data_IF_174647904068
#
_entry.id   IF_174647904068
#
_cell.length_a   1.000
_cell.length_b   1.000
_cell.length_c   1.000
_cell.angle_alpha   90.00
_cell.angle_beta   90.00
_cell.angle_gamma   90.00
#
_symmetry.space_group_name_H-M   'P 1'
#
loop_
_entity.id
_entity.type
_entity.pdbx_description
1 polymer ?
#
# COMPACT_ATOMS: atom_id res chain seq x y z
N UNK A 1 -26.35 9.33 -1.07
CA UNK A 1 -25.68 9.44 -2.89
C UNK A 1 -24.41 8.61 -2.46
N UNK A 2 -24.05 7.46 -3.70
CA UNK A 2 -23.44 6.61 -3.54
C UNK A 2 -22.36 7.55 -4.50
N UNK A 3 -20.83 7.64 -4.10
CA UNK A 3 -19.81 8.38 -4.32
C UNK A 3 -19.45 7.23 -5.73
N UNK A 4 -19.45 8.28 -6.84
CA UNK A 4 -18.86 7.75 -8.20
C UNK A 4 -17.59 7.57 -8.31
N UNK A 5 -17.23 6.29 -8.90
CA UNK A 5 -15.87 5.97 -8.68
C UNK A 5 -14.93 6.13 -9.75
N UNK A 6 -13.65 6.77 -9.95
CA UNK A 6 -13.41 6.80 -11.12
C UNK A 6 -12.69 5.60 -11.58
N UNK A 7 -12.60 5.14 -12.97
CA UNK A 7 -12.11 4.00 -13.36
C UNK A 7 -10.85 4.35 -14.50
N UNK A 8 -9.94 4.11 -14.89
CA UNK A 8 -9.24 4.67 -15.72
C UNK A 8 -9.19 3.15 -17.00
N UNK A 9 -9.64 3.44 -18.11
CA UNK A 9 -9.00 1.86 -18.52
C UNK A 9 -8.26 2.16 -19.91
N UNK A 10 -6.86 1.19 -19.87
CA UNK A 10 -5.96 1.51 -20.43
C UNK A 10 -6.07 0.58 -21.71
N UNK A 11 -6.03 0.59 -23.19
CA UNK A 11 -6.44 -0.33 -23.68
C UNK A 11 -6.25 0.50 -25.10
N UNK A 12 -5.75 -0.51 -26.29
CA UNK A 12 -5.38 0.17 -27.27
C UNK A 12 -6.85 0.02 -28.44
N UNK A 13 -7.15 -1.20 -28.49
CA UNK A 13 -8.51 -1.48 -29.48
C UNK A 13 -9.56 -0.97 -28.56
N UNK A 14 -10.14 -0.15 -30.21
CA UNK A 14 -11.32 0.89 -29.52
C UNK A 14 -12.67 0.57 -29.20
N UNK A 15 -12.51 -1.02 -30.07
CA UNK A 15 -13.92 -1.76 -29.75
C UNK A 15 -14.22 -2.78 -28.57
N UNK A 16 -13.00 -2.72 -27.98
CA UNK A 16 -12.22 -3.29 -26.46
C UNK A 16 -13.08 -2.14 -25.26
N UNK A 17 -12.55 -0.99 -25.83
CA UNK A 17 -12.49 0.26 -24.87
C UNK A 17 -14.06 0.21 -24.68
N UNK A 18 -15.24 0.41 -26.38
CA UNK A 18 -16.46 0.68 -25.94
C UNK A 18 -16.88 -0.50 -25.19
N UNK A 19 -16.78 -1.91 -25.57
CA UNK A 19 -17.43 -2.89 -24.54
C UNK A 19 -16.75 -2.76 -23.47
N UNK A 20 -15.79 -2.59 -22.58
CA UNK A 20 -15.66 -2.13 -21.31
C UNK A 20 -16.56 -0.91 -21.09
N UNK A 21 -16.53 0.10 -21.50
CA UNK A 21 -17.60 1.03 -21.41
C UNK A 21 -19.00 0.92 -21.03
N UNK A 22 -19.58 0.21 -22.00
CA UNK A 22 -20.61 -0.15 -22.02
C UNK A 22 -20.83 -1.15 -20.81
N UNK A 23 -20.18 -2.23 -20.61
CA UNK A 23 -20.50 -3.00 -19.24
C UNK A 23 -20.37 -2.16 -17.96
N UNK A 24 -19.99 -0.77 -17.84
CA UNK A 24 -19.75 -0.52 -17.21
C UNK A 24 -20.88 1.02 -16.70
N UNK A 25 -21.74 1.05 -17.93
CA UNK A 25 -22.95 2.30 -18.12
C UNK A 25 -23.18 2.39 -16.75
N UNK A 26 -24.08 1.26 -16.31
CA UNK A 26 -24.78 0.92 -15.42
C UNK A 26 -24.48 1.01 -13.94
N UNK A 27 -22.89 1.10 -13.61
CA UNK A 27 -22.49 1.01 -12.83
C UNK A 27 -22.08 2.50 -12.02
N UNK A 28 -21.96 2.50 -10.69
CA UNK A 28 -21.51 3.72 -9.96
C UNK A 28 -20.34 4.54 -10.74
N UNK A 29 -19.68 4.24 -11.49
CA UNK A 29 -18.19 4.62 -12.00
C UNK A 29 -18.21 5.48 -13.29
N UNK A 30 -17.25 6.50 -13.24
CA UNK A 30 -16.61 7.25 -14.36
C UNK A 30 -15.61 6.89 -14.84
N UNK A 31 -15.72 6.23 -15.94
CA UNK A 31 -14.81 5.77 -16.84
C UNK A 31 -13.89 6.69 -17.57
N UNK A 32 -12.58 6.80 -17.67
CA UNK A 32 -12.00 7.16 -18.54
C UNK A 32 -10.92 6.34 -19.90
N UNK A 33 -10.82 6.40 -20.94
CA UNK A 33 -10.49 5.41 -21.60
C UNK A 33 -8.97 6.12 -22.24
N UNK A 34 -8.28 5.25 -22.55
CA UNK A 34 -6.86 5.76 -23.11
C UNK A 34 -6.19 4.81 -24.01
N UNK A 35 -5.49 4.94 -25.08
CA UNK A 35 -5.18 3.88 -25.96
C UNK A 35 -3.67 3.55 -26.06
N UNK A 36 -2.84 4.46 -25.41
CA UNK A 36 -1.67 3.93 -24.87
C UNK A 36 -1.02 4.01 -23.40
N UNK A 37 0.31 3.40 -23.63
CA UNK A 37 0.53 3.34 -21.77
C UNK A 37 1.52 4.91 -21.69
N UNK A 38 1.85 5.60 -22.64
CA UNK A 38 2.13 7.30 -21.94
C UNK A 38 1.14 7.92 -22.14
N UNK A 39 0.04 7.57 -22.51
CA UNK A 39 -1.21 8.68 -21.73
C UNK A 39 -1.79 8.41 -20.70
N UNK A 40 -1.05 6.77 -20.00
CA UNK A 40 -1.90 5.88 -18.92
C UNK A 40 -1.06 6.58 -17.90
N UNK A 41 0.02 6.98 -18.48
CA UNK A 41 1.19 7.42 -17.27
C UNK A 41 1.34 9.14 -17.06
N UNK A 42 0.59 9.62 -17.95
CA UNK A 42 0.78 11.01 -17.90
C UNK A 42 -0.95 11.52 -17.26
N UNK A 43 -1.88 10.41 -17.02
CA UNK A 43 -2.87 10.86 -16.34
C UNK A 43 -2.76 10.26 -15.06
N UNK A 44 -2.13 9.56 -14.75
CA UNK A 44 -1.79 8.86 -13.20
C UNK A 44 -0.99 9.46 -12.62
N UNK A 45 -0.18 10.61 -12.97
CA UNK A 45 0.36 11.61 -12.53
C UNK A 45 -0.40 12.66 -12.03
N UNK A 46 -1.78 12.97 -12.48
CA UNK A 46 -2.26 14.41 -12.64
C UNK A 46 -3.86 13.87 -11.74
N UNK A 47 -4.20 12.79 -12.14
CA UNK A 47 -5.46 12.21 -11.37
C UNK A 47 -5.24 11.23 -10.72
N UNK A 48 -6.31 11.19 -10.00
CA UNK A 48 -6.50 10.04 -8.73
C UNK A 48 -7.68 9.10 -9.02
N UNK A 49 -7.43 8.04 -9.37
CA UNK A 49 -8.51 6.60 -10.35
C UNK A 49 -8.63 6.11 -8.73
N UNK A 50 -10.10 5.34 -8.42
CA UNK A 50 -10.28 4.19 -8.15
C UNK A 50 -10.02 2.62 -8.12
N UNK A 51 -9.67 2.79 -9.71
CA UNK A 51 -8.99 1.16 -9.89
C UNK A 51 -8.88 1.65 -11.70
N UNK A 52 -7.84 0.86 -11.91
CA UNK A 52 -6.94 1.11 -13.45
C UNK A 52 -7.39 -0.30 -14.04
N UNK A 53 -8.16 -0.36 -15.03
CA UNK A 53 -8.27 -1.71 -15.96
C UNK A 53 -7.03 -1.43 -17.00
N UNK A 54 -6.01 -2.49 -17.00
CA UNK A 54 -4.89 -2.22 -17.82
C UNK A 54 -4.22 -3.41 -19.00
N UNK A 55 -4.46 -3.20 -19.75
CA UNK A 55 -4.20 -4.15 -21.21
C UNK A 55 -2.70 -4.38 -20.81
N UNK A 56 -2.19 -5.38 -21.12
CA UNK A 56 -1.18 -6.53 -21.45
C UNK A 56 -0.31 -5.60 -22.52
N UNK A 57 -1.01 -6.06 -23.64
CA UNK A 57 -0.44 -6.00 -25.16
C UNK A 57 -1.25 -4.39 -25.45
N UNK A 58 -0.08 -3.76 -24.83
CA UNK A 58 0.23 -1.87 -25.75
C UNK A 58 0.94 -1.53 -26.57
N UNK A 59 0.60 -0.74 -27.95
CA UNK A 59 1.42 -0.16 -28.11
C UNK A 59 2.52 0.41 -27.63
N UNK A 60 3.92 0.27 -28.26
CA UNK A 60 4.78 1.43 -27.40
C UNK A 60 5.30 0.51 -26.16
N UNK A 61 4.72 1.31 -24.70
CA UNK A 61 5.59 0.92 -23.44
C UNK A 61 4.79 -0.27 -23.38
N UNK A 62 4.61 -1.74 -22.70
CA UNK A 62 3.66 -2.66 -22.88
C UNK A 62 3.11 -2.52 -21.11
N UNK A 63 2.24 -2.88 -20.75
CA UNK A 63 1.00 -2.83 -19.93
C UNK A 63 1.74 -3.15 -18.23
N UNK A 64 3.07 -4.16 -18.33
CA UNK A 64 3.50 -4.31 -17.28
C UNK A 64 5.00 -3.06 -17.05
N UNK A 65 5.01 -2.57 -18.17
CA UNK A 65 5.95 -1.01 -17.80
C UNK A 65 5.34 -0.17 -17.38
N UNK A 66 4.13 0.23 -17.70
CA UNK A 66 3.20 1.03 -17.40
C UNK A 66 3.02 0.46 -15.70
N UNK A 67 2.31 -0.31 -15.46
CA UNK A 67 1.73 -1.04 -14.15
C UNK A 67 3.22 -0.62 -13.22
N UNK A 68 4.62 -1.03 -13.43
CA UNK A 68 5.87 -1.01 -12.58
C UNK A 68 6.11 0.47 -12.32
N UNK A 69 6.01 1.71 -13.77
CA UNK A 69 6.17 3.15 -13.16
C UNK A 69 4.68 3.47 -12.31
N UNK A 70 3.84 2.77 -12.83
CA UNK A 70 2.48 3.44 -11.70
C UNK A 70 2.79 2.90 -10.59
N UNK A 71 3.36 1.86 -10.06
CA UNK A 71 4.01 1.73 -8.53
C UNK A 71 4.77 2.39 -7.97
N UNK A 72 5.52 2.75 -8.78
CA UNK A 72 6.43 3.93 -8.10
C UNK A 72 5.69 5.11 -8.06
N UNK A 73 4.75 5.47 -7.92
CA UNK A 73 3.62 6.89 -8.16
C UNK A 73 2.83 6.39 -6.88
N UNK A 74 2.21 5.32 -7.32
CA UNK A 74 0.89 5.08 -6.27
C UNK A 74 0.51 3.64 -6.17
N UNK A 75 1.45 3.28 -5.04
CA UNK A 75 1.32 1.77 -4.43
C UNK A 75 -0.16 1.32 -4.05
N UNK A 76 -1.13 2.56 -3.86
CA UNK A 76 -2.60 2.06 -3.16
C UNK A 76 -3.35 1.55 -4.23
N UNK A 77 -3.18 2.84 -5.26
CA UNK A 77 -4.76 2.55 -6.55
C UNK A 77 -4.64 0.95 -7.08
N UNK A 78 -6.10 0.40 -6.77
CA UNK A 78 -5.90 -1.21 -7.72
C UNK A 78 -5.98 -1.43 -9.04
N UNK A 79 -5.04 -2.47 -9.35
CA UNK A 79 -4.96 -2.43 -10.82
C UNK A 79 -5.61 -3.84 -11.03
N UNK A 80 -6.35 -3.98 -12.22
CA UNK A 80 -6.58 -5.27 -12.95
C UNK A 80 -5.78 -5.62 -14.19
N UNK A 81 -5.04 -6.15 -14.35
CA UNK A 81 -4.68 -7.07 -16.02
C UNK A 81 -5.81 -7.41 -16.67
N UNK A 82 -5.97 -7.23 -17.45
CA UNK A 82 -6.60 -8.01 -18.92
C UNK A 82 -5.31 -8.31 -20.12
N UNK A 83 -5.54 -9.50 -19.85
CA UNK A 83 -4.60 -10.79 -20.55
C UNK A 83 -5.42 -11.27 -21.63
N UNK A 84 -4.55 -11.76 -22.84
CA UNK A 84 -4.88 -13.18 -23.65
C UNK A 84 -5.01 -14.60 -22.78
N UNK A 85 -5.90 -15.26 -23.35
CA UNK A 85 -5.71 -16.71 -22.79
C UNK A 85 -4.41 -17.37 -23.36
N UNK A 86 -3.56 -17.43 -22.28
CA UNK A 86 -2.91 -18.90 -22.69
C UNK A 86 -1.22 -18.73 -22.13
N UNK A 87 -0.84 -17.71 -21.11
CA UNK A 87 0.50 -17.41 -20.56
C UNK A 87 0.33 -17.62 -19.18
N UNK A 88 0.31 -18.88 -18.27
CA UNK A 88 0.58 -18.91 -17.08
C UNK A 88 1.29 -18.02 -16.42
N UNK A 89 2.71 -17.72 -17.01
CA UNK A 89 3.47 -17.20 -16.72
C UNK A 89 3.13 -15.37 -16.58
N UNK A 90 2.74 -14.96 -17.15
CA UNK A 90 2.36 -13.56 -17.56
C UNK A 90 0.96 -13.06 -16.17
N UNK A 91 0.67 -14.22 -15.85
CA UNK A 91 -0.21 -13.97 -14.99
C UNK A 91 0.58 -13.82 -13.72
N UNK A 92 1.54 -14.79 -13.41
CA UNK A 92 2.59 -14.93 -12.26
C UNK A 92 3.43 -13.76 -12.37
N UNK A 93 3.88 -13.25 -13.86
CA UNK A 93 4.24 -12.00 -13.52
C UNK A 93 3.97 -10.48 -13.33
N UNK A 94 2.50 -10.49 -13.88
CA UNK A 94 1.42 -9.69 -13.57
C UNK A 94 1.45 -9.45 -11.97
N UNK A 95 1.47 -10.23 -11.46
CA UNK A 95 1.18 -10.23 -9.66
C UNK A 95 2.09 -9.91 -8.82
N UNK A 96 3.98 -10.60 -9.12
CA UNK A 96 4.58 -10.18 -8.53
C UNK A 96 4.88 -8.25 -8.59
N UNK A 97 4.34 -8.21 -10.08
CA UNK A 97 4.90 -6.66 -10.06
C UNK A 97 3.25 -5.57 -9.20
N UNK A 98 2.93 -6.45 -8.67
CA UNK A 98 1.88 -5.23 -8.06
C UNK A 98 0.53 -5.45 -8.54
N UNK A 99 0.21 -6.05 -9.35
CA UNK A 99 -1.35 -5.92 -9.76
C UNK A 99 -2.14 -6.69 -9.12
N UNK A 100 -3.61 -6.37 -8.59
CA UNK A 100 -4.14 -7.07 -7.28
C UNK A 100 -5.27 -7.87 -8.05
N UNK A 101 -5.46 -8.17 -9.44
CA UNK A 101 -6.54 -9.45 -9.86
C UNK A 101 -5.91 -9.22 -11.46
N UNK A 102 -6.35 -10.15 -11.90
CA UNK A 102 -6.27 -10.38 -13.23
C UNK A 102 -7.81 -10.87 -13.93
N UNK A 103 -8.25 -10.63 -15.36
CA UNK A 103 -9.59 -10.70 -16.29
C UNK A 103 -8.31 -11.65 -17.41
N UNK A 104 -8.83 -12.94 -17.80
CA UNK A 104 -8.74 -13.16 -19.28
C UNK A 104 -9.37 -12.70 -20.57
N UNK A 105 -8.98 -12.18 -21.21
CA UNK A 105 -10.08 -12.04 -22.77
C UNK A 105 -9.91 -13.44 -23.36
N UNK A 106 -11.12 -14.11 -23.83
CA UNK A 106 -12.50 -13.34 -23.85
C UNK A 106 -13.15 -13.47 -22.18
N UNK A 107 -13.75 -12.20 -21.63
CA UNK A 107 -14.55 -12.01 -20.09
C UNK A 107 -16.03 -12.08 -20.72
N UNK A 108 -16.87 -12.59 -19.82
CA UNK A 108 -18.18 -11.93 -19.53
C UNK A 108 -18.28 -10.94 -18.41
N UNK A 109 -19.05 -10.00 -19.14
CA UNK A 109 -19.73 -9.14 -18.89
C UNK A 109 -19.65 -8.58 -17.14
N UNK A 110 -20.55 -9.60 -16.69
CA UNK A 110 -20.84 -10.14 -15.11
C UNK A 110 -19.56 -9.90 -14.64
N UNK A 111 -18.37 -11.04 -15.19
CA UNK A 111 -17.25 -11.41 -14.16
C UNK A 111 -16.39 -9.86 -14.27
N UNK A 112 -16.38 -9.29 -15.30
CA UNK A 112 -15.79 -7.95 -14.90
C UNK A 112 -15.90 -7.28 -13.88
N UNK A 113 -17.42 -6.73 -13.89
CA UNK A 113 -18.08 -5.90 -12.76
C UNK A 113 -17.93 -6.67 -11.44
N UNK A 114 -18.01 -7.84 -11.66
CA UNK A 114 -17.79 -8.96 -9.84
C UNK A 114 -16.40 -8.43 -9.47
N UNK A 115 -15.83 -8.83 -10.45
CA UNK A 115 -13.48 -8.47 -10.08
C UNK A 115 -13.78 -6.97 -9.30
N UNK A 116 -14.05 -6.55 -10.33
CA UNK A 116 -13.94 -4.68 -9.96
C UNK A 116 -14.84 -4.22 -8.51
N UNK A 117 -15.65 -4.81 -8.66
CA UNK A 117 -16.41 -4.64 -7.01
C UNK A 117 -15.50 -5.31 -6.29
N UNK A 118 -14.79 -6.69 -6.38
CA UNK A 118 -14.26 -7.45 -5.48
C UNK A 118 -13.09 -6.62 -4.92
N UNK A 119 -12.29 -6.23 -6.21
CA UNK A 119 -11.15 -5.58 -5.92
C UNK A 119 -11.05 -4.06 -5.37
N UNK A 120 -11.99 -3.52 -5.13
CA UNK A 120 -12.31 -1.98 -5.20
C UNK A 120 -12.83 -2.23 -3.80
N UNK A 121 -13.88 -3.15 -3.12
CA UNK A 121 -14.38 -3.51 -2.19
C UNK A 121 -12.84 -4.21 -1.19
N UNK A 122 -11.68 -4.73 -1.62
CA UNK A 122 -10.65 -5.02 -0.73
C UNK A 122 -9.85 -4.07 -0.65
N UNK A 123 -9.90 -2.71 -1.11
CA UNK A 123 -9.60 -1.59 -1.02
C UNK A 123 -10.05 -0.59 -0.23
N UNK A 124 -11.75 -0.32 -0.25
CA UNK A 124 -12.56 0.59 0.48
C UNK A 124 -12.74 -0.67 1.54
N UNK A 125 -12.61 -1.75 2.00
CA UNK A 125 -12.27 -2.41 3.23
C UNK A 125 -11.22 -1.67 3.86
N UNK A 126 -11.02 -0.90 3.53
CA UNK A 126 -10.68 0.60 4.56
C UNK A 126 -11.90 1.14 4.25
N UNK A 127 -12.82 0.69 5.48
CA UNK A 127 -14.42 2.10 5.67
C UNK A 127 -13.19 3.39 6.24
N UNK A 128 -13.91 4.10 6.42
CA UNK A 128 -13.84 5.25 7.64
C UNK A 128 -13.67 4.77 8.90
N UNK A 129 -13.44 3.22 8.95
CA UNK A 129 -12.78 2.50 10.20
C UNK A 129 -11.35 3.27 10.73
N UNK A 130 -11.40 4.67 11.18
CA UNK A 130 -10.05 5.30 11.47
C UNK A 130 -8.92 4.00 11.60
N UNK A 131 -8.01 3.77 10.57
CA UNK A 131 -7.02 2.98 10.36
C UNK A 131 -6.06 3.76 11.54
N UNK A 132 -6.61 4.35 12.68
CA UNK A 132 -5.92 4.79 14.14
C UNK A 132 -6.07 4.45 15.55
N UNK A 133 -4.89 3.42 15.10
CA UNK A 133 -4.92 2.28 16.30
C UNK A 133 -3.98 3.44 17.56
N UNK A 134 -5.21 3.91 18.75
CA UNK A 134 -4.75 4.32 20.24
C UNK A 134 -3.74 3.49 20.86
N UNK A 135 -2.70 3.85 21.62
CA UNK A 135 -2.02 2.97 22.48
C UNK A 135 -1.56 4.04 23.56
N UNK A 136 -1.33 4.20 24.34
CA UNK A 136 -0.53 4.51 25.72
C UNK A 136 -0.87 6.35 25.46
N UNK A 137 -1.55 6.63 24.63
CA UNK A 137 -1.74 8.08 24.31
C UNK A 137 -1.01 8.47 22.74
N UNK A 138 -0.18 7.75 22.25
CA UNK A 138 0.09 6.99 20.66
C UNK A 138 -0.98 7.04 19.92
N UNK A 139 -1.02 7.49 19.01
CA UNK A 139 -2.35 7.39 17.57
C UNK A 139 -0.85 7.28 16.71
N UNK A 140 -1.63 6.17 15.90
CA UNK A 140 -0.66 5.45 14.68
C UNK A 140 -2.39 5.61 13.23
N UNK A 141 -2.08 6.76 12.55
CA UNK A 141 -2.90 6.61 11.64
C UNK A 141 -1.99 6.10 10.07
N UNK A 142 -2.75 4.67 9.88
CA UNK A 142 -2.09 4.22 9.07
C UNK A 142 -2.04 4.30 7.77
N UNK A 143 -3.01 5.18 6.88
CA UNK A 143 -3.17 5.86 5.85
C UNK A 143 -1.72 6.77 5.74
N UNK A 144 -2.06 7.85 6.88
CA UNK A 144 -0.81 8.86 6.50
C UNK A 144 0.52 8.39 6.94
N UNK A 145 0.72 6.69 7.81
CA UNK A 145 1.95 6.71 7.70
C UNK A 145 2.52 7.22 8.69
N UNK A 146 1.56 7.76 9.99
CA UNK A 146 1.93 8.73 10.87
C UNK A 146 1.90 8.73 12.28
N UNK A 147 2.61 8.74 13.09
CA UNK A 147 2.55 8.48 14.81
C UNK A 147 1.97 10.03 15.59
N UNK A 148 1.22 10.23 15.69
CA UNK A 148 0.91 11.31 16.60
C UNK A 148 0.72 11.19 18.04
N UNK A 149 1.32 11.92 19.33
CA UNK A 149 0.82 12.07 20.78
C UNK A 149 -0.04 13.39 20.81
N UNK A 150 -1.22 13.28 21.61
CA UNK A 150 -1.93 13.97 21.84
C UNK A 150 -1.90 15.28 20.52
N UNK A 151 -2.48 15.05 19.15
CA UNK A 151 -2.24 15.38 18.36
C UNK A 151 -0.78 16.52 17.80
N UNK A 152 -0.03 16.37 18.33
CA UNK A 152 1.90 16.59 17.95
C UNK A 152 1.96 15.28 17.58
N UNK A 153 2.93 15.68 16.27
CA UNK A 153 3.45 14.91 14.91
C UNK A 153 4.95 14.31 15.76
N UNK A 154 4.88 12.92 15.66
CA UNK A 154 6.47 12.35 15.99
C UNK A 154 7.51 12.39 14.76
N UNK A 155 8.00 12.96 14.52
CA UNK A 155 9.00 13.17 13.29
C UNK A 155 9.86 12.03 13.27
N UNK A 156 9.44 10.90 13.06
CA UNK A 156 10.60 9.37 12.95
C UNK A 156 11.29 9.68 11.25
N UNK A 157 12.52 9.06 11.57
CA UNK A 157 13.31 9.13 10.09
C UNK A 157 12.54 7.33 9.32
N UNK A 158 12.26 7.58 8.26
CA UNK A 158 12.42 5.73 8.09
C UNK A 158 12.56 5.00 8.59
N UNK A 159 13.33 4.46 8.89
CA UNK A 159 13.97 3.41 9.86
C UNK A 159 13.37 3.39 11.20
N UNK A 160 13.50 4.71 11.91
CA UNK A 160 12.60 5.12 13.41
C UNK A 160 11.42 4.61 13.18
N UNK A 161 10.68 4.93 12.16
CA UNK A 161 9.18 4.54 11.77
C UNK A 161 8.95 2.89 11.95
N UNK A 162 9.48 2.66 10.87
CA UNK A 162 9.43 0.78 10.54
C UNK A 162 10.01 -0.33 11.91
N UNK A 163 10.93 0.01 12.69
CA UNK A 163 11.21 -0.41 14.22
C UNK A 163 10.38 0.15 15.02
N UNK A 164 9.41 1.45 15.20
CA UNK A 164 8.34 1.98 16.23
C UNK A 164 7.21 1.35 16.26
N UNK A 165 7.13 0.99 14.29
CA UNK A 165 5.58 0.09 13.72
C UNK A 165 5.37 -1.23 14.88
N UNK A 166 6.76 -2.09 13.82
CA UNK A 166 6.73 -3.37 14.59
C UNK A 166 6.66 -3.81 15.89
N UNK A 167 7.28 -2.69 16.66
CA UNK A 167 6.93 -2.99 18.32
C UNK A 167 5.26 -2.51 18.56
N UNK A 168 4.41 -0.91 18.09
CA UNK A 168 3.61 -0.54 18.68
C UNK A 168 2.56 -1.72 17.99
N UNK A 169 2.42 -2.38 16.78
CA UNK A 169 1.73 -3.29 16.42
C UNK A 169 1.65 -4.91 17.12
N UNK A 170 2.70 -4.62 18.34
CA UNK A 170 3.15 -6.48 18.58
C UNK A 170 3.07 -5.92 20.14
N UNK A 171 2.50 -5.02 20.78
CA UNK A 171 2.80 -4.58 22.15
C UNK A 171 3.46 -6.38 23.07
N UNK A 172 2.94 -7.43 23.18
CA UNK A 172 3.56 -8.50 24.15
C UNK A 172 4.83 -9.67 23.27
N UNK A 173 4.76 -8.81 22.00
CA UNK A 173 6.29 -9.22 21.61
C UNK A 173 7.87 -8.46 21.75
N UNK A 174 8.37 -9.90 22.12
CA UNK A 174 9.85 -9.13 22.33
C UNK A 174 10.80 -9.49 20.90
N UNK A 175 11.20 -8.41 20.74
CA UNK A 175 11.94 -8.65 19.46
C UNK A 175 13.18 -8.42 19.77
N UNK A 176 14.49 -9.62 19.24
CA UNK A 176 15.55 -9.79 18.95
C UNK A 176 16.29 -8.17 17.66
N UNK A 177 17.69 -7.58 18.34
CA UNK A 177 18.13 -6.81 17.92
C UNK A 177 18.61 -7.43 16.39
N UNK A 178 18.93 -8.64 16.18
CA UNK A 178 18.66 -9.11 14.64
C UNK A 178 17.67 -8.93 14.16
N UNK A 179 16.26 -9.49 14.51
CA UNK A 179 14.68 -9.15 13.88
C UNK A 179 14.35 -7.49 13.60
N UNK A 180 14.51 -6.95 14.79
CA UNK A 180 14.68 -5.61 14.16
C UNK A 180 15.76 -4.59 13.11
N UNK A 181 16.54 -5.44 12.77
CA UNK A 181 17.71 -5.19 11.87
C UNK A 181 17.20 -5.73 10.52
N UNK A 182 16.91 -6.92 10.45
CA UNK A 182 16.21 -7.25 9.25
C UNK A 182 14.74 -6.69 8.54
N UNK A 183 14.48 -6.07 9.26
CA UNK A 183 13.55 -5.73 8.79
C UNK A 183 13.41 -4.53 7.79
N UNK A 184 14.91 -4.39 7.20
CA UNK A 184 15.09 -2.82 6.52
C UNK A 184 16.06 -2.66 5.66
N UNK A 185 16.80 -4.18 5.71
CA UNK A 185 18.24 -4.18 4.18
C UNK A 185 17.61 -4.98 3.39
N UNK A 186 17.47 -4.40 2.19
CA UNK A 186 16.87 -4.72 1.09
C UNK A 186 18.48 -4.59 -0.19
N UNK A 187 19.56 -4.43 0.45
CA UNK A 187 20.93 -3.75 -0.09
C UNK A 187 22.45 -4.14 0.61
N UNK A 188 23.18 -4.61 -0.32
CA UNK A 188 24.76 -4.88 0.81
C UNK A 188 25.55 -3.59 1.05
N UNK A 189 25.20 -2.31 0.99
CA UNK A 189 26.02 -1.07 1.22
C UNK A 189 25.76 -0.55 2.60
N UNK A 190 24.29 -0.86 2.91
CA UNK A 190 24.15 -0.20 4.15
C UNK A 190 24.10 -0.89 5.76
N UNK A 191 24.90 -2.15 5.80
CA UNK A 191 25.75 -2.71 6.38
C UNK A 191 26.59 -2.17 7.74
N UNK A 192 26.86 -1.24 7.70
CA UNK A 192 27.74 -0.03 8.51
C UNK A 192 26.51 0.91 9.27
N UNK A 193 25.94 1.56 9.02
CA UNK A 193 25.33 2.72 10.05
C UNK A 193 24.46 2.76 10.84
N UNK A 194 24.86 2.36 11.66
CA UNK A 194 24.19 2.80 13.31
C UNK A 194 23.26 1.45 13.94
N UNK A 195 24.17 0.98 14.88
CA UNK A 195 23.21 -0.50 15.82
C UNK A 195 21.34 0.07 16.01
N UNK A 196 20.87 -1.02 16.16
CA UNK A 196 19.45 -1.14 16.50
C UNK A 196 19.34 -0.29 17.78
N UNK A 197 20.27 0.21 18.92
CA UNK A 197 20.08 0.58 20.03
C UNK A 197 20.69 2.27 19.82
N UNK A 198 20.83 2.79 18.78
CA UNK A 198 20.72 4.19 18.62
C UNK A 198 19.73 4.56 17.93
N UNK A 199 18.88 3.64 16.74
CA UNK A 199 17.78 3.88 16.53
C UNK A 199 16.55 3.88 17.76
N UNK A 200 16.55 2.84 18.83
CA UNK A 200 15.49 3.20 19.60
C UNK A 200 16.05 4.02 20.47
N UNK A 201 16.81 4.92 21.04
CA UNK A 201 17.67 5.59 21.69
C UNK A 201 16.94 6.98 21.17
N UNK A 202 17.24 7.43 19.58
CA UNK A 202 16.46 8.45 18.72
C UNK A 202 15.30 8.15 19.34
N UNK A 203 14.52 6.75 19.22
CA UNK A 203 13.17 7.47 18.95
C UNK A 203 12.61 7.34 20.41
N UNK A 204 13.04 6.84 21.49
CA UNK A 204 12.53 7.26 22.75
C UNK A 204 12.65 8.72 22.93
N UNK A 205 14.00 9.17 22.68
CA UNK A 205 14.30 10.70 22.70
C UNK A 205 12.72 11.66 21.78
N UNK A 206 12.59 11.30 20.44
CA UNK A 206 11.38 12.13 19.67
C UNK A 206 9.90 11.97 20.73
N UNK A 207 9.88 10.79 20.67
CA UNK A 207 8.44 10.32 22.03
C UNK A 207 8.45 11.30 23.20
N UNK A 208 10.08 11.42 23.80
CA UNK A 208 10.03 12.73 24.71
C UNK A 208 9.50 14.02 24.34
N UNK A 209 9.88 14.19 23.60
CA UNK A 209 10.38 15.81 22.64
C UNK A 209 8.64 16.26 22.07
N UNK A 210 7.77 15.57 22.16
CA UNK A 210 6.34 15.33 21.47
C UNK A 210 5.03 15.35 23.08
N UNK A 211 6.08 14.92 24.26
CA UNK A 211 5.60 15.13 25.88
C UNK A 211 5.36 13.85 26.30
N UNK A 212 5.74 12.40 25.82
CA UNK A 212 5.46 11.34 26.93
C UNK A 212 6.60 11.18 27.40
N UNK A 213 6.71 11.06 28.84
CA UNK A 213 7.88 10.92 29.80
C UNK A 213 7.72 9.53 29.77
N UNK A 214 6.63 8.68 29.61
CA UNK A 214 6.46 7.06 29.74
C UNK A 214 7.51 6.44 28.78
N UNK A 215 7.97 5.22 29.63
CA UNK A 215 8.92 4.53 28.46
C UNK A 215 7.44 3.58 27.55
N UNK A 216 7.44 4.16 26.47
CA UNK A 216 6.70 3.11 25.68
C UNK A 216 7.62 1.99 24.79
N UNK A 217 8.81 1.84 25.42
CA UNK A 217 9.72 1.05 24.21
C UNK A 217 10.61 0.20 25.42
N UNK A 218 10.35 -0.89 26.00
CA UNK A 218 11.18 -1.60 26.71
C UNK A 218 12.36 -2.07 26.40
N UNK A 219 13.42 -2.20 27.21
CA UNK A 219 14.71 -3.05 27.09
C UNK A 219 14.71 -4.59 27.71
N UNK A 220 14.61 -5.55 27.05
CA UNK A 220 14.72 -6.91 27.56
C UNK A 220 15.97 -7.55 27.41
N UNK A 221 16.77 -7.05 29.01
CA UNK A 221 18.19 -7.45 28.42
C UNK A 221 18.71 -8.56 28.04
N UNK A 222 19.37 -8.86 27.36
CA UNK A 222 20.14 -10.14 27.24
C UNK A 222 19.71 -10.34 25.82
N UNK A 223 18.23 -9.93 25.34
CA UNK A 223 17.69 -10.24 23.80
C UNK A 223 17.44 -9.15 22.84
N UNK A 224 17.11 -8.34 23.56
CA UNK A 224 15.90 -7.01 22.30
C UNK A 224 14.97 -6.11 23.17
N UNK A 225 14.10 -5.73 22.28
CA UNK A 225 13.01 -4.31 23.15
C UNK A 225 11.36 -4.89 22.83
N UNK A 226 10.90 -4.33 23.40
CA UNK A 226 9.32 -4.83 23.41
C UNK A 226 8.51 -3.44 23.71
N UNK A 227 7.28 -3.70 23.06
CA UNK A 227 6.56 -2.20 23.19
C UNK A 227 5.88 -2.53 24.78
N UNK A 228 5.75 -1.34 25.18
CA UNK A 228 5.53 -1.28 26.28
C UNK A 228 3.94 -1.61 26.86
N UNK A 229 3.83 -2.98 27.59
CA UNK A 229 2.06 -3.49 27.62
C UNK A 229 1.48 -3.13 29.40
N UNK A 230 0.70 -2.62 29.15
CA UNK A 230 -0.31 -2.37 30.70
C UNK A 230 -0.58 -3.12 31.35
N UNK A 231 -0.18 -4.74 31.32
CA UNK A 231 -0.41 -5.32 32.50
C UNK A 231 0.34 -5.94 33.58
N UNK A 232 1.35 -4.88 33.54
CA UNK A 232 2.36 -4.98 35.04
C UNK A 232 1.91 -3.70 35.63
N UNK A 233 0.96 -3.23 36.29
CA UNK A 233 -0.17 -2.25 36.75
C UNK A 233 -1.10 -2.81 37.63
N UNK A 234 -1.16 -4.33 38.27
CA UNK A 234 -1.69 -4.40 39.63
C UNK A 234 -0.66 -4.51 40.88
#
# INVERSE_FOLDING_TARGET
MENMKNVLIVEDEMQMQKLLSICLQDQPFVVKTVGTGEEAIQLLRSFEYDLILLDIMLPGIDGYEVLKSFRLIDEDTPVILLTAVGETGDIVRGLNLGADDYITKPFEPSELVARMNSVIRRFKRQPEQTNIIKRHGVMLDQNKRQFTLEDKKIDFTKKEYQIFLRLFMNPEQVFTREELLQLEWNGPEERFDRSIDTHIKNIREKIREVGCDKPLIETVWGVGYKYFSSTDLL
#
